data_IF_060079280162
#
_entry.id   IF_060079280162
#
_cell.length_a   1.000
_cell.length_b   1.000
_cell.length_c   1.000
_cell.angle_alpha   90.00
_cell.angle_beta   90.00
_cell.angle_gamma   90.00
#
_symmetry.space_group_name_H-M   'P 1'
#
loop_
_entity.id
_entity.type
_entity.pdbx_description
1 polymer ?
#
# COMPACT_ATOMS: atom_id res chain seq x y z
N UNK A 1 -14.12 48.00 18.23
CA UNK A 1 -14.27 46.96 17.66
C UNK A 1 -14.85 46.62 16.28
N UNK A 2 -13.33 45.99 16.13
CA UNK A 2 -13.09 46.01 14.37
C UNK A 2 -13.55 44.70 14.45
N UNK A 3 -14.22 43.92 12.98
CA UNK A 3 -14.39 42.34 13.01
C UNK A 3 -12.43 42.32 12.40
N UNK A 4 -12.37 41.34 13.14
CA UNK A 4 -11.31 40.41 12.58
C UNK A 4 -11.18 39.66 11.44
N UNK A 5 -11.07 39.75 9.98
CA UNK A 5 -11.24 39.03 8.69
C UNK A 5 -10.24 37.87 8.81
N UNK A 6 -11.25 36.59 8.70
CA UNK A 6 -11.04 35.59 8.54
C UNK A 6 -10.54 35.21 7.55
N UNK A 7 -8.95 35.49 7.28
CA UNK A 7 -8.12 35.08 5.84
C UNK A 7 -8.57 33.56 6.14
N UNK A 8 -9.46 32.98 4.34
CA UNK A 8 -9.24 31.92 4.30
C UNK A 8 -7.97 31.03 4.32
N UNK A 9 -7.91 30.01 4.85
CA UNK A 9 -6.67 29.27 4.66
C UNK A 9 -7.07 28.40 3.36
N UNK A 10 -6.87 28.85 2.43
CA UNK A 10 -7.38 28.50 1.15
C UNK A 10 -5.64 27.35 0.57
N UNK A 11 -5.86 26.06 0.37
CA UNK A 11 -5.04 25.25 -0.29
C UNK A 11 -4.97 25.71 -1.99
N UNK A 12 -4.02 26.21 -2.44
CA UNK A 12 -4.09 26.38 -3.43
C UNK A 12 -3.12 25.05 -4.49
N UNK A 13 -4.45 24.31 -4.80
CA UNK A 13 -3.65 23.51 -5.85
C UNK A 13 -3.28 24.09 -6.92
N UNK A 14 -2.40 24.11 -7.43
CA UNK A 14 -1.51 24.38 -8.65
C UNK A 14 -2.15 23.78 -9.89
N UNK A 15 -3.12 24.41 -9.83
CA UNK A 15 -3.87 24.46 -11.22
C UNK A 15 -3.24 25.06 -12.28
N UNK A 16 -2.09 24.19 -13.01
CA UNK A 16 -1.31 25.42 -13.91
C UNK A 16 -2.52 24.63 -14.77
N UNK A 17 -3.81 25.31 -15.93
CA UNK A 17 -3.99 25.61 -16.79
C UNK A 17 -3.19 25.76 -17.73
N UNK A 18 -1.90 26.10 -17.95
CA UNK A 18 -0.66 26.27 -18.87
C UNK A 18 0.23 25.49 -17.69
N UNK A 19 1.68 24.43 -18.54
CA UNK A 19 2.08 24.12 -18.27
C UNK A 19 3.68 25.03 -17.69
N UNK A 20 3.75 26.22 -18.38
CA UNK A 20 4.47 27.34 -17.74
C UNK A 20 4.37 27.59 -16.46
N UNK A 21 2.90 27.51 -15.78
CA UNK A 21 3.03 27.91 -14.22
C UNK A 21 3.33 27.31 -13.59
N UNK A 22 3.91 26.08 -13.99
CA UNK A 22 4.48 24.96 -12.82
C UNK A 22 5.93 24.92 -12.91
N UNK A 23 6.39 25.84 -13.71
CA UNK A 23 7.53 26.27 -14.16
C UNK A 23 8.30 27.49 -13.41
N UNK A 24 7.82 28.03 -12.79
CA UNK A 24 7.81 29.06 -12.01
C UNK A 24 8.83 28.79 -10.80
N UNK A 25 10.13 29.74 -10.46
CA UNK A 25 10.44 29.62 -9.13
C UNK A 25 9.89 29.10 -8.25
N UNK A 26 8.80 30.02 -8.03
CA UNK A 26 7.82 30.21 -6.08
C UNK A 26 7.37 28.82 -6.47
N UNK A 27 6.37 28.53 -7.67
CA UNK A 27 5.72 26.87 -7.82
C UNK A 27 7.00 25.44 -7.67
N UNK A 28 7.95 25.71 -8.18
CA UNK A 28 9.10 24.65 -7.57
C UNK A 28 9.50 24.55 -6.34
N UNK A 29 9.67 25.67 -5.86
CA UNK A 29 10.00 25.70 -5.00
C UNK A 29 9.06 25.15 -4.07
N UNK A 30 7.72 25.50 -3.97
CA UNK A 30 6.88 24.89 -3.16
C UNK A 30 6.80 22.99 -3.20
N UNK A 31 6.89 22.73 -4.84
CA UNK A 31 6.75 21.26 -4.77
C UNK A 31 7.70 20.43 -4.49
N UNK A 32 9.01 21.37 -4.59
CA UNK A 32 10.11 20.79 -3.67
C UNK A 32 10.78 20.60 -2.19
N UNK A 33 9.52 21.72 -1.32
CA UNK A 33 9.60 21.78 -0.39
C UNK A 33 8.90 20.91 0.43
N UNK A 34 7.84 20.73 -0.33
CA UNK A 34 6.71 19.44 -0.08
C UNK A 34 7.29 18.40 -0.36
N UNK A 35 8.09 17.76 -1.40
CA UNK A 35 8.23 16.12 -1.52
C UNK A 35 9.80 16.46 -0.64
N UNK A 36 10.58 17.34 -0.31
CA UNK A 36 11.43 16.93 0.90
C UNK A 36 10.85 16.82 2.40
N UNK A 37 9.45 17.51 2.63
CA UNK A 37 8.79 17.01 3.84
C UNK A 37 8.56 15.81 3.61
N UNK A 38 7.52 15.37 2.67
CA UNK A 38 7.47 14.37 2.66
C UNK A 38 8.20 13.17 2.65
N UNK A 39 9.21 13.56 2.29
CA UNK A 39 10.47 11.96 2.46
C UNK A 39 11.36 12.34 3.91
N UNK A 40 11.46 13.69 4.47
CA UNK A 40 11.73 13.44 5.79
C UNK A 40 10.97 13.10 6.93
N UNK A 41 9.48 13.38 6.19
CA UNK A 41 8.81 12.35 7.45
C UNK A 41 8.54 10.84 7.12
N UNK A 42 8.96 10.26 5.80
CA UNK A 42 9.36 9.03 5.23
C UNK A 42 10.41 8.45 6.25
N UNK A 43 11.38 8.96 6.17
CA UNK A 43 12.54 8.91 6.64
C UNK A 43 12.19 8.48 8.51
N UNK A 44 12.25 9.36 8.86
CA UNK A 44 11.75 9.49 10.25
C UNK A 44 10.57 8.15 11.04
N UNK A 45 9.29 8.04 10.25
CA UNK A 45 8.81 6.45 10.53
C UNK A 45 9.03 5.26 10.00
N UNK A 46 10.29 5.28 9.32
CA UNK A 46 11.39 3.84 8.71
C UNK A 46 12.32 4.07 10.17
N UNK A 47 12.75 5.33 10.89
CA UNK A 47 14.05 4.91 11.63
C UNK A 47 12.99 4.56 12.98
N UNK A 48 11.49 4.74 13.52
CA UNK A 48 11.05 4.84 14.90
C UNK A 48 10.56 3.57 14.58
N UNK A 49 10.17 2.66 13.53
CA UNK A 49 9.86 1.32 12.95
C UNK A 49 10.64 0.92 13.14
N UNK A 50 12.26 0.95 12.51
CA UNK A 50 13.07 0.05 13.13
C UNK A 50 13.91 0.09 14.36
N UNK A 51 13.98 1.17 15.59
CA UNK A 51 13.88 1.26 16.53
C UNK A 51 13.02 0.15 17.49
N UNK A 52 11.82 0.20 16.90
CA UNK A 52 10.80 -0.71 17.62
C UNK A 52 11.29 -2.15 17.55
N UNK A 53 11.90 -2.60 16.29
CA UNK A 53 11.94 -3.94 15.88
C UNK A 53 13.08 -4.38 17.16
N UNK A 54 14.00 -3.66 17.00
CA UNK A 54 14.99 -3.99 17.32
C UNK A 54 15.18 -3.53 18.97
N UNK A 55 14.39 -3.12 19.11
CA UNK A 55 13.84 -3.12 21.07
C UNK A 55 13.33 -4.49 21.25
N UNK A 56 12.08 -5.12 20.05
CA UNK A 56 11.70 -6.22 20.48
C UNK A 56 12.38 -7.43 20.75
N UNK A 57 13.20 -7.28 19.41
CA UNK A 57 14.21 -8.42 19.55
C UNK A 57 14.94 -8.04 20.61
N UNK A 58 15.92 -7.62 21.18
CA UNK A 58 16.55 -7.23 22.29
C UNK A 58 15.81 -7.92 23.40
N UNK A 59 14.21 -7.61 23.55
CA UNK A 59 13.98 -8.26 24.87
C UNK A 59 13.13 -9.40 24.48
N UNK A 60 12.82 -10.23 23.27
CA UNK A 60 12.87 -11.34 23.19
C UNK A 60 14.19 -12.64 23.44
N UNK A 61 15.36 -11.86 23.62
CA UNK A 61 16.30 -12.29 24.53
C UNK A 61 17.14 -12.31 25.41
N UNK A 62 15.99 -11.08 26.13
CA UNK A 62 16.37 -10.87 27.98
C UNK A 62 15.14 -12.23 28.17
N UNK A 63 14.72 -12.43 28.54
CA UNK A 63 13.10 -13.11 28.97
C UNK A 63 13.75 -14.65 29.12
N UNK A 64 14.58 -15.46 30.11
CA UNK A 64 14.85 -16.66 30.73
C UNK A 64 13.79 -17.38 31.33
N UNK A 65 12.46 -16.90 31.38
CA UNK A 65 11.78 -17.39 32.77
C UNK A 65 10.57 -17.03 32.40
N UNK A 66 9.56 -18.17 32.54
CA UNK A 66 8.30 -18.16 31.75
C UNK A 66 7.75 -19.77 31.01
N UNK A 67 7.90 -21.37 32.22
CA UNK A 67 7.10 -22.04 32.15
C UNK A 67 6.30 -22.28 30.85
N UNK A 68 6.51 -23.59 30.01
CA UNK A 68 5.58 -24.60 29.62
C UNK A 68 5.85 -25.60 30.24
N UNK A 69 5.66 -26.47 31.68
CA UNK A 69 5.56 -27.83 32.13
C UNK A 69 5.51 -28.66 31.29
N UNK A 70 5.79 -30.00 31.36
CA UNK A 70 5.43 -31.73 30.98
C UNK A 70 5.06 -31.90 29.15
N UNK A 71 5.48 -32.74 28.44
CA UNK A 71 5.36 -34.15 28.72
C UNK A 71 6.81 -34.89 28.65
N UNK A 72 7.94 -35.01 28.95
CA UNK A 72 9.18 -36.07 28.81
C UNK A 72 8.23 -37.59 28.98
N UNK A 73 9.15 -37.72 27.67
CA UNK A 73 8.60 -39.47 27.27
C UNK A 73 10.00 -40.00 26.96
N UNK A 74 10.85 -40.78 28.06
CA UNK A 74 12.14 -41.30 27.58
C UNK A 74 12.05 -42.12 26.96
N UNK A 75 12.98 -42.44 25.94
CA UNK A 75 13.51 -43.52 25.09
C UNK A 75 14.84 -43.49 24.64
N UNK A 76 15.77 -43.85 25.76
CA UNK A 76 17.08 -44.14 24.61
C UNK A 76 17.04 -45.42 24.40
N UNK A 77 17.73 -45.85 23.33
CA UNK A 77 18.42 -47.26 22.58
C UNK A 77 18.85 -47.07 21.39
N UNK A 78 20.01 -47.47 21.17
CA UNK A 78 21.02 -48.41 20.39
C UNK A 78 21.13 -47.87 18.96
N UNK A 79 22.45 -47.96 18.45
CA UNK A 79 23.10 -48.54 17.68
C UNK A 79 23.47 -47.31 15.92
N UNK A 80 24.57 -47.28 15.82
CA UNK A 80 25.21 -47.40 14.76
C UNK A 80 25.38 -46.82 13.18
N UNK A 81 26.15 -46.53 13.41
CA UNK A 81 27.31 -45.93 12.18
C UNK A 81 26.84 -46.55 10.75
N UNK A 82 26.11 -45.87 9.56
CA UNK A 82 25.92 -46.86 8.61
C UNK A 82 26.74 -45.29 7.29
N UNK A 83 27.16 -45.24 6.64
CA UNK A 83 27.28 -43.88 5.47
C UNK A 83 25.97 -44.65 4.88
N UNK A 84 25.76 -43.72 4.21
CA UNK A 84 24.61 -44.09 2.81
C UNK A 84 24.42 -42.34 2.66
N UNK A 85 24.24 -42.50 1.10
CA UNK A 85 24.24 -41.16 0.21
C UNK A 85 23.07 -40.40 0.76
N UNK A 86 23.39 -39.09 0.37
CA UNK A 86 22.29 -38.03 0.62
C UNK A 86 21.41 -38.11 -0.36
N UNK A 87 19.81 -38.17 -0.50
CA UNK A 87 18.64 -38.33 -1.07
C UNK A 87 18.71 -36.51 -2.13
N UNK A 88 18.93 -37.03 -3.07
CA UNK A 88 19.06 -35.38 -4.26
C UNK A 88 17.15 -34.90 -3.68
N UNK A 89 17.20 -33.38 -2.98
CA UNK A 89 16.11 -33.16 -3.13
C UNK A 89 15.71 -33.20 -4.48
N UNK A 90 14.54 -33.70 -4.77
CA UNK A 90 13.71 -34.07 -5.87
C UNK A 90 12.96 -31.99 -5.98
N UNK A 91 13.52 -31.51 -6.80
CA UNK A 91 12.52 -30.05 -6.70
C UNK A 91 11.05 -30.61 -7.04
N UNK A 92 10.34 -30.36 -5.72
CA UNK A 92 8.45 -30.63 -5.97
C UNK A 92 8.60 -29.23 -7.21
N UNK A 93 8.06 -29.47 -8.45
CA UNK A 93 7.45 -28.51 -9.16
C UNK A 93 6.11 -28.16 -8.35
N UNK A 94 6.20 -27.00 -8.18
CA UNK A 94 4.75 -26.29 -7.49
C UNK A 94 3.87 -26.77 -8.75
N UNK A 95 2.99 -27.39 -8.10
CA UNK A 95 1.11 -27.99 -8.33
C UNK A 95 1.28 -26.61 -9.13
N UNK A 96 1.32 -26.35 -10.84
CA UNK A 96 0.73 -24.93 -11.61
C UNK A 96 -0.44 -25.30 -11.18
N UNK A 97 -0.69 -24.23 -10.25
CA UNK A 97 -2.24 -23.44 -10.35
C UNK A 97 -2.28 -22.83 -11.57
N UNK A 98 -3.42 -23.29 -12.73
CA UNK A 98 -3.59 -22.41 -13.63
C UNK A 98 -3.64 -21.30 -13.06
N UNK A 99 -2.42 -20.19 -13.24
CA UNK A 99 -2.42 -18.56 -13.05
C UNK A 99 -3.39 -17.90 -13.91
N UNK A 100 -4.48 -17.67 -12.99
CA UNK A 100 -5.87 -16.72 -13.69
C UNK A 100 -5.28 -15.71 -14.74
N UNK A 101 -5.62 -16.22 -15.71
CA UNK A 101 -5.16 -14.96 -17.00
C UNK A 101 -6.09 -13.58 -16.54
N UNK A 102 -4.97 -13.02 -15.51
CA UNK A 102 -5.19 -11.71 -15.23
C UNK A 102 -5.35 -10.88 -16.90
N UNK A 103 -6.31 -9.90 -16.53
CA UNK A 103 -6.20 -9.23 -17.79
C UNK A 103 -5.11 -7.89 -17.32
N UNK A 104 -4.14 -8.13 -17.80
CA UNK A 104 -2.93 -6.93 -17.79
C UNK A 104 -3.37 -5.15 -18.69
N UNK A 105 -3.75 -4.62 -18.20
CA UNK A 105 -3.23 -3.42 -18.92
C UNK A 105 -2.34 -3.18 -19.85
N UNK A 106 -1.32 -3.87 -19.29
CA UNK A 106 0.40 -3.48 -20.26
C UNK A 106 1.26 -4.41 -19.59
N UNK A 107 2.14 -4.68 -20.56
CA UNK A 107 3.28 -5.93 -20.14
C UNK A 107 4.31 -5.25 -19.07
N UNK A 108 4.27 -5.61 -17.80
CA UNK A 108 5.10 -5.48 -16.86
C UNK A 108 6.18 -5.94 -17.19
N UNK A 109 7.42 -4.86 -16.70
CA UNK A 109 8.71 -5.05 -16.45
C UNK A 109 9.51 -6.14 -15.50
N UNK A 110 10.27 -6.52 -15.65
CA UNK A 110 10.79 -7.89 -14.79
C UNK A 110 10.89 -6.95 -12.95
N UNK A 111 10.89 -6.00 -13.22
CA UNK A 111 10.76 -5.69 -11.62
C UNK A 111 9.32 -4.95 -11.28
N UNK A 112 8.75 -4.64 -11.93
CA UNK A 112 7.09 -4.45 -12.23
C UNK A 112 6.77 -6.12 -11.42
N UNK A 113 7.50 -6.27 -12.29
CA UNK A 113 7.13 -8.27 -11.67
C UNK A 113 6.83 -8.63 -10.38
N UNK A 114 8.07 -8.20 -10.01
CA UNK A 114 8.63 -9.02 -8.67
C UNK A 114 7.68 -7.74 -7.77
N UNK A 115 7.05 -6.77 -8.33
CA UNK A 115 6.76 -5.94 -6.67
C UNK A 115 5.09 -6.01 -7.06
N UNK A 116 4.41 -6.87 -8.33
CA UNK A 116 3.56 -7.21 -8.37
C UNK A 116 3.38 -8.62 -7.32
N UNK A 117 4.51 -9.56 -7.37
CA UNK A 117 4.22 -10.63 -6.36
C UNK A 117 4.44 -10.30 -5.40
N UNK A 118 5.08 -9.31 -5.06
CA UNK A 118 5.18 -8.91 -3.43
C UNK A 118 4.06 -8.32 -2.78
N UNK A 119 3.39 -7.55 -3.88
CA UNK A 119 1.55 -7.30 -3.33
C UNK A 119 1.23 -8.63 -3.09
N UNK A 120 1.19 -9.24 -4.14
CA UNK A 120 -0.04 -10.50 -3.88
C UNK A 120 0.64 -11.81 -2.46
N UNK A 121 1.70 -11.34 -2.76
CA UNK A 121 2.36 -12.96 -1.44
C UNK A 121 2.51 -11.99 0.34
N UNK A 122 3.29 -10.70 -0.08
CA UNK A 122 3.19 -10.32 0.99
C UNK A 122 2.35 -8.90 1.51
N UNK A 123 1.40 -7.92 0.29
CA UNK A 123 0.49 -7.37 0.83
C UNK A 123 -0.55 -7.90 1.07
N UNK A 124 -1.57 -8.30 0.53
CA UNK A 124 -3.01 -9.27 -0.02
C UNK A 124 -2.72 -10.40 1.41
N UNK A 125 -1.81 -11.19 1.05
CA UNK A 125 -1.61 -13.21 1.68
C UNK A 125 -1.32 -12.31 3.71
N UNK A 126 -0.74 -11.46 3.81
CA UNK A 126 -0.05 -11.16 5.04
C UNK A 126 -0.81 -9.91 5.75
N UNK A 127 -1.56 -9.63 4.96
CA UNK A 127 -2.59 -8.53 5.26
C UNK A 127 -2.00 -7.03 6.32
N UNK A 128 -0.60 -6.79 5.80
CA UNK A 128 0.40 -5.60 6.71
C UNK A 128 -0.25 -4.58 5.79
N UNK A 129 -1.03 -4.48 5.02
CA UNK A 129 -2.10 -3.18 4.25
C UNK A 129 -2.74 -2.82 5.07
N UNK A 130 -3.08 -2.94 6.62
CA UNK A 130 -3.79 -2.16 7.07
C UNK A 130 -3.47 -1.01 7.60
N UNK A 131 -4.88 0.36 7.01
CA UNK A 131 -5.16 1.29 8.25
C UNK A 131 -6.00 1.17 9.43
N UNK A 132 -6.78 -0.08 9.39
CA UNK A 132 -7.91 -0.30 10.15
C UNK A 132 -7.77 -1.69 10.84
N UNK A 133 -7.32 -1.75 12.05
CA UNK A 133 -6.75 -2.78 12.61
C UNK A 133 -8.25 -3.70 13.35
N UNK A 134 -9.24 -4.02 12.81
CA UNK A 134 -10.60 -4.86 12.89
C UNK A 134 -10.28 -6.29 12.89
N UNK A 135 -10.57 -6.93 14.13
CA UNK A 135 -10.77 -8.69 14.06
C UNK A 135 -9.77 -9.67 13.27
N UNK A 136 -9.93 -10.92 14.19
CA UNK A 136 -8.91 -11.80 13.29
C UNK A 136 -9.99 -12.45 12.76
N UNK A 137 -10.88 -12.34 12.87
CA UNK A 137 -12.21 -13.36 12.10
C UNK A 137 -12.23 -12.45 10.38
N UNK A 138 -11.72 -11.59 10.17
CA UNK A 138 -12.12 -10.88 8.99
C UNK A 138 -10.76 -11.25 7.65
N UNK A 139 -10.08 -12.00 8.10
CA UNK A 139 -9.04 -11.93 7.29
C UNK A 139 -9.35 -13.09 6.04
N UNK A 140 -9.95 -14.08 6.18
CA UNK A 140 -9.58 -15.20 4.77
C UNK A 140 -11.18 -14.82 3.49
N UNK A 141 -12.05 -13.76 4.12
CA UNK A 141 -13.11 -13.19 3.45
C UNK A 141 -12.35 -12.30 2.20
N UNK A 142 -11.63 -11.17 3.28
CA UNK A 142 -10.85 -10.05 2.26
C UNK A 142 -10.24 -10.37 1.61
N UNK A 143 -9.29 -11.29 2.02
CA UNK A 143 -8.02 -11.83 0.78
C UNK A 143 -8.78 -12.61 -0.21
N UNK A 144 -9.99 -13.34 0.30
CA UNK A 144 -10.29 -13.67 -1.04
C UNK A 144 -11.25 -12.56 -2.33
N UNK A 145 -11.76 -11.65 -1.29
CA UNK A 145 -12.30 -10.56 -2.12
C UNK A 145 -11.27 -9.56 -3.04
N UNK A 146 -9.94 -9.51 -2.05
CA UNK A 146 -8.67 -8.56 -2.96
C UNK A 146 -8.17 -9.68 -4.20
N UNK A 147 -7.79 -11.18 -3.90
CA UNK A 147 -7.55 -11.89 -5.16
C UNK A 147 -8.54 -11.69 -6.31
N UNK A 148 -9.96 -11.75 -5.67
CA UNK A 148 -11.08 -12.63 -6.81
C UNK A 148 -11.60 -11.18 -7.69
N UNK A 149 -11.98 -9.76 -6.71
CA UNK A 149 -12.03 -8.47 -7.29
C UNK A 149 -11.43 -7.51 -7.72
N UNK A 150 -10.87 -7.21 -6.69
CA UNK A 150 -9.78 -6.33 -6.38
C UNK A 150 -8.54 -6.16 -7.34
N UNK A 151 -7.56 -7.73 -7.10
CA UNK A 151 -6.88 -7.80 -8.18
C UNK A 151 -6.73 -7.73 -9.74
N UNK A 152 -7.62 -8.50 -10.14
CA UNK A 152 -8.12 -8.45 -11.78
C UNK A 152 -8.69 -6.68 -11.78
N UNK A 153 -9.65 -6.68 -11.01
CA UNK A 153 -10.13 -5.09 -11.71
C UNK A 153 -8.46 -3.55 -11.57
N UNK A 154 -8.05 -4.02 -10.63
CA UNK A 154 -6.78 -3.16 -10.53
C UNK A 154 -5.29 -3.56 -11.68
N UNK A 155 -5.67 -4.67 -12.41
CA UNK A 155 -4.23 -4.59 -13.48
C UNK A 155 -4.95 -4.19 -14.80
N UNK A 156 -6.19 -4.14 -14.72
CA UNK A 156 -7.03 -4.00 -15.96
C UNK A 156 -6.96 -2.80 -16.41
N UNK A 157 -6.79 -1.06 -14.72
CA UNK A 157 -6.55 0.30 -14.81
C UNK A 157 -5.21 0.30 -14.56
N UNK A 158 -4.52 1.12 -15.63
CA UNK A 158 -3.25 1.54 -15.33
C UNK A 158 -3.21 2.70 -14.27
N UNK A 159 -4.12 3.29 -13.90
CA UNK A 159 -3.88 3.78 -12.65
C UNK A 159 -3.96 3.13 -11.77
N UNK A 160 -4.84 1.90 -11.23
CA UNK A 160 -5.03 1.44 -9.99
C UNK A 160 -3.70 0.49 -9.97
N UNK A 161 -2.89 0.10 -11.62
CA UNK A 161 -1.86 -0.91 -11.38
C UNK A 161 -0.84 -0.28 -10.94
N UNK A 162 -0.38 1.64 -11.15
CA UNK A 162 0.20 2.10 -10.29
C UNK A 162 0.13 2.40 -8.98
N UNK A 163 -1.01 1.86 -8.27
CA UNK A 163 -1.41 1.70 -6.97
C UNK A 163 -0.73 0.72 -5.98
N UNK A 164 -1.16 -0.60 -7.25
CA UNK A 164 -0.72 -1.29 -6.20
C UNK A 164 1.20 -1.34 -5.88
N UNK A 165 1.46 -1.26 -7.48
CA UNK A 165 3.29 -0.90 -7.24
C UNK A 165 3.29 0.13 -6.25
N UNK A 166 2.88 1.23 -6.35
CA UNK A 166 2.93 2.12 -5.43
C UNK A 166 3.08 1.27 -3.81
N UNK A 167 2.17 0.80 -3.25
CA UNK A 167 1.43 -0.21 -1.88
C UNK A 167 2.89 -1.19 -1.29
N UNK A 168 3.53 -1.67 -2.85
CA UNK A 168 4.74 -2.77 -3.13
C UNK A 168 5.98 -1.72 -2.60
N UNK A 169 6.50 -0.87 -3.24
CA UNK A 169 7.34 -0.46 -2.61
C UNK A 169 7.40 0.18 -1.19
N UNK A 170 6.00 0.56 -0.67
CA UNK A 170 6.25 0.92 0.33
C UNK A 170 6.00 0.11 1.74
N UNK A 171 5.78 -1.38 1.18
CA UNK A 171 5.52 -2.61 2.33
C UNK A 171 7.46 -2.79 2.07
N UNK A 172 7.81 -2.87 1.08
CA UNK A 172 9.75 -3.38 1.08
C UNK A 172 10.45 -2.40 1.72
N UNK A 173 10.03 -0.87 1.62
CA UNK A 173 10.58 0.04 2.69
C UNK A 173 10.66 -0.36 3.65
N UNK A 174 9.38 -0.93 4.65
CA UNK A 174 8.68 -1.61 5.83
C UNK A 174 9.83 -2.47 6.13
N UNK A 175 10.23 -3.38 5.48
CA UNK A 175 11.11 -4.36 5.63
C UNK A 175 12.66 -4.17 5.92
N UNK A 176 13.37 -3.01 5.39
CA UNK A 176 14.17 -2.66 5.94
C UNK A 176 15.92 -3.30 4.95
N UNK A 177 15.60 -3.85 3.37
CA UNK A 177 16.79 -3.93 3.00
C UNK A 177 17.29 -3.49 1.99
N UNK A 178 16.18 -2.23 1.65
CA UNK A 178 16.96 -1.46 0.32
C UNK A 178 16.45 0.06 0.34
N UNK A 179 16.44 0.38 1.45
CA UNK A 179 15.27 1.95 1.92
C UNK A 179 15.55 3.03 0.49
N UNK A 180 16.54 3.41 -0.06
CA UNK A 180 16.43 4.21 -0.86
C UNK A 180 16.14 4.32 -1.88
N UNK A 181 16.47 2.96 -2.65
CA UNK A 181 15.72 2.29 -4.18
C UNK A 181 14.65 1.98 -4.37
N UNK A 182 13.72 1.79 -3.18
CA UNK A 182 12.55 2.24 -3.32
C UNK A 182 11.56 3.55 -2.74
N UNK A 183 12.61 4.02 -2.16
CA UNK A 183 11.76 5.78 -1.65
C UNK A 183 11.54 6.28 -2.98
N UNK A 184 12.84 6.18 -4.01
CA UNK A 184 12.72 6.88 -5.42
C UNK A 184 11.69 6.30 -6.30
N UNK A 185 11.63 5.19 -6.02
CA UNK A 185 10.46 4.24 -6.96
C UNK A 185 9.12 4.58 -6.38
N UNK A 186 8.76 4.48 -5.31
CA UNK A 186 7.65 4.59 -4.32
C UNK A 186 7.23 6.30 -4.76
N UNK A 187 8.21 7.45 -4.93
CA UNK A 187 8.18 8.33 -5.27
C UNK A 187 7.26 8.50 -6.76
N UNK A 188 7.72 7.67 -7.70
CA UNK A 188 7.61 7.76 -9.11
C UNK A 188 5.97 7.48 -9.29
N UNK A 189 5.53 5.94 -8.79
CA UNK A 189 4.56 5.96 -8.28
C UNK A 189 3.60 6.46 -7.90
N UNK A 190 4.04 7.22 -7.08
CA UNK A 190 2.94 8.29 -6.08
C UNK A 190 2.65 9.44 -7.43
N UNK A 191 3.61 9.59 -8.07
CA UNK A 191 3.12 10.93 -8.81
C UNK A 191 2.73 10.49 -10.13
N UNK A 192 3.00 9.26 -10.77
CA UNK A 192 1.77 8.76 -11.69
C UNK A 192 0.29 8.46 -10.91
N UNK A 193 0.11 7.72 -9.72
CA UNK A 193 -0.80 8.04 -9.36
C UNK A 193 -2.04 9.33 -9.11
N UNK A 194 -0.87 10.44 -8.76
CA UNK A 194 -1.76 11.52 -8.82
C UNK A 194 -2.16 12.38 -10.05
N UNK A 195 -0.90 11.77 -11.57
CA UNK A 195 -1.18 12.05 -12.78
C UNK A 195 -2.57 11.69 -13.23
N UNK A 196 -2.92 10.43 -13.14
CA UNK A 196 -3.95 9.37 -13.59
C UNK A 196 -5.06 9.76 -12.86
N UNK A 197 -5.28 10.27 -11.48
CA UNK A 197 -6.58 10.84 -10.87
C UNK A 197 -6.63 12.35 -11.57
N UNK A 198 -5.60 12.94 -11.58
CA UNK A 198 -6.09 14.40 -12.54
C UNK A 198 -6.80 14.02 -13.95
N UNK A 199 -5.65 13.36 -14.56
CA UNK A 199 -7.07 12.88 -16.25
C UNK A 199 -7.48 12.15 -16.17
N UNK A 200 -8.07 11.12 -14.78
CA UNK A 200 -9.66 11.08 -14.72
C UNK A 200 -10.57 12.28 -14.16
N UNK A 201 -10.26 13.01 -13.41
CA UNK A 201 -10.81 14.32 -12.89
C UNK A 201 -11.36 15.29 -13.86
N UNK A 202 -10.45 14.96 -15.20
CA UNK A 202 -10.39 16.16 -16.52
C UNK A 202 -12.04 15.17 -17.22
N UNK A 203 -12.34 14.11 -16.81
CA UNK A 203 -13.44 14.06 -17.75
C UNK A 203 -14.88 13.42 -16.88
N UNK A 204 -15.86 13.77 -17.15
CA UNK A 204 -17.36 13.76 -16.76
C UNK A 204 -17.66 12.33 -16.48
N UNK A 205 -17.22 11.43 -17.17
CA UNK A 205 -17.41 10.23 -17.45
C UNK A 205 -16.60 9.58 -16.45
N UNK A 206 -15.24 9.71 -16.26
CA UNK A 206 -14.57 9.21 -15.36
C UNK A 206 -14.10 9.68 -13.83
N UNK A 207 -14.10 11.07 -13.67
CA UNK A 207 -13.84 11.55 -12.43
C UNK A 207 -15.15 11.19 -11.34
N UNK A 208 -15.78 10.40 -11.40
CA UNK A 208 -16.61 9.49 -9.91
C UNK A 208 -16.63 8.12 -10.79
N UNK A 209 -16.07 7.37 -11.68
CA UNK A 209 -15.90 5.67 -11.54
C UNK A 209 -15.25 4.92 -10.55
N UNK A 210 -15.26 3.98 -10.71
CA UNK A 210 -14.83 3.01 -9.38
C UNK A 210 -13.01 2.74 -9.21
N UNK A 211 -12.16 3.02 -10.71
CA UNK A 211 -11.27 3.34 -10.71
C UNK A 211 -10.70 4.55 -10.09
N UNK A 212 -10.88 5.73 -10.72
CA UNK A 212 -10.97 6.64 -9.69
C UNK A 212 -11.18 6.98 -7.89
N UNK A 213 -12.60 6.42 -7.92
CA UNK A 213 -12.61 6.67 -6.19
C UNK A 213 -11.14 5.55 -5.61
N UNK A 214 -11.42 4.74 -6.33
CA UNK A 214 -10.33 3.57 -5.40
C UNK A 214 -8.85 4.17 -5.72
N UNK A 215 -8.98 4.54 -6.64
CA UNK A 215 -7.17 5.46 -6.75
C UNK A 215 -6.73 6.02 -5.74
N UNK A 216 -8.15 7.02 -5.57
CA UNK A 216 -8.03 8.28 -4.12
C UNK A 216 -8.31 7.78 -3.05
N UNK A 217 -8.92 6.26 -2.89
CA UNK A 217 -8.97 5.76 -1.21
C UNK A 217 -7.64 5.70 -1.34
N UNK A 218 -6.57 4.70 -1.94
CA UNK A 218 -5.17 4.51 -2.11
C UNK A 218 -4.38 5.68 -1.72
N UNK A 219 -4.32 6.78 -2.14
CA UNK A 219 -3.94 8.02 -2.08
C UNK A 219 -4.42 8.66 -0.64
N UNK A 220 -5.26 8.49 -0.18
CA UNK A 220 -5.83 8.73 1.20
C UNK A 220 -5.48 7.64 2.15
N UNK A 221 -5.26 6.32 2.44
CA UNK A 221 -4.87 5.40 2.95
C UNK A 221 -3.30 5.74 3.26
N UNK A 222 -2.42 6.23 1.69
CA UNK A 222 -1.29 6.31 1.71
C UNK A 222 -0.40 7.57 2.75
N UNK A 223 -1.33 8.71 2.76
CA UNK A 223 -0.92 9.80 3.16
C UNK A 223 -1.54 9.82 4.85
N UNK A 224 -2.97 9.09 5.02
CA UNK A 224 -2.98 8.66 6.91
C UNK A 224 -1.43 7.45 7.75
N UNK A 225 -1.36 6.76 6.60
CA UNK A 225 -0.34 5.49 6.94
C UNK A 225 0.68 6.61 6.98
N UNK A 226 1.32 7.43 6.65
CA UNK A 226 2.73 8.20 6.22
C UNK A 226 2.31 9.35 7.89
N UNK A 227 0.99 9.45 7.85
CA UNK A 227 1.06 10.74 9.01
C UNK A 227 0.90 12.30 8.49
N UNK A 228 0.65 12.17 6.83
CA UNK A 228 0.31 13.60 6.40
C UNK A 228 -0.57 14.16 6.81
N UNK A 229 -0.98 14.65 7.51
CA UNK A 229 -2.67 14.82 8.13
C UNK A 229 -3.18 16.12 6.96
N UNK A 230 -2.18 17.17 6.51
CA UNK A 230 -2.28 18.03 5.48
C UNK A 230 -3.02 17.35 4.23
N UNK A 231 -2.52 16.79 3.35
CA UNK A 231 -2.66 15.59 2.59
C UNK A 231 -3.67 14.48 2.56
N UNK A 232 -3.42 14.23 3.95
CA UNK A 232 -5.19 13.25 4.14
C UNK A 232 -6.05 13.98 4.33
N UNK A 233 -6.05 14.97 4.91
CA UNK A 233 -7.31 15.87 4.56
C UNK A 233 -7.78 16.29 3.19
N UNK A 234 -6.86 16.60 2.56
CA UNK A 234 -7.38 16.73 0.82
C UNK A 234 -7.86 15.47 0.62
N UNK A 235 -7.25 14.51 0.89
CA UNK A 235 -7.58 13.42 -0.12
C UNK A 235 -9.18 13.02 0.30
N UNK A 236 -9.73 13.07 1.85
CA UNK A 236 -10.25 12.59 2.60
C UNK A 236 -11.67 13.63 1.65
N UNK A 237 -11.62 14.70 1.38
CA UNK A 237 -12.67 16.17 0.84
C UNK A 237 -12.91 15.45 -0.34
N UNK A 238 -11.90 15.20 -1.23
CA UNK A 238 -12.19 14.92 -2.08
C UNK A 238 -12.54 13.86 -2.23
N UNK A 239 -12.25 12.34 -2.13
CA UNK A 239 -12.62 11.08 -1.61
C UNK A 239 -14.64 11.37 -1.11
N UNK A 240 -14.93 12.03 -0.38
CA UNK A 240 -16.39 11.85 -0.09
C UNK A 240 -17.05 12.96 -0.80
N UNK A 241 -16.57 13.89 -1.47
CA UNK A 241 -17.22 14.73 -2.66
C UNK A 241 -17.51 13.83 -3.60
N UNK A 242 -16.51 13.03 -4.42
CA UNK A 242 -16.80 12.11 -4.89
C UNK A 242 -17.76 10.79 -5.10
N UNK A 243 -17.80 10.88 -3.70
CA UNK A 243 -19.33 9.68 -3.26
C UNK A 243 -20.64 10.34 -3.33
N UNK A 244 -20.70 11.16 -2.85
CA UNK A 244 -21.42 12.35 -2.96
C UNK A 244 -22.17 12.45 -4.32
N UNK A 245 -21.28 13.14 -5.07
CA UNK A 245 -21.71 13.26 -6.67
C UNK A 245 -22.10 11.81 -7.15
N UNK A 246 -21.72 10.55 -6.65
CA UNK A 246 -22.12 9.45 -7.34
C UNK A 246 -23.64 9.15 -6.86
N UNK A 247 -23.86 9.68 -5.63
CA UNK A 247 -25.41 9.38 -5.03
C UNK A 247 -24.78 8.16 -3.80
N UNK A 248 -23.21 8.41 -3.35
CA UNK A 248 -23.42 7.40 -2.09
C UNK A 248 -22.51 6.24 -2.36
N UNK A 249 -22.25 5.24 -0.92
CA UNK A 249 -21.15 4.19 -1.30
C UNK A 249 -21.99 3.30 -2.14
N UNK A 250 -23.30 3.31 -1.94
CA UNK A 250 -24.18 1.99 -2.61
C UNK A 250 -24.06 2.13 -4.03
N UNK A 251 -23.34 3.16 -4.90
CA UNK A 251 -23.15 3.11 -5.98
C UNK A 251 -21.76 2.55 -6.44
N UNK A 252 -20.88 2.24 -5.87
CA UNK A 252 -20.18 1.50 -6.35
C UNK A 252 -20.14 0.40 -6.46
N UNK A 253 -18.92 -0.09 -7.74
CA UNK A 253 -19.31 -1.37 -7.98
C UNK A 253 -18.83 -2.37 -7.53
N UNK A 254 -17.61 -3.51 -7.90
CA UNK A 254 -16.80 -4.57 -7.47
C UNK A 254 -17.39 -6.02 -6.13
N UNK A 255 -19.16 -5.95 -6.82
CA UNK A 255 -19.55 -6.91 -5.95
C UNK A 255 -19.27 -6.45 -3.92
N UNK A 256 -19.65 -4.83 -3.77
CA UNK A 256 -19.77 -3.85 -2.61
C UNK A 256 -17.77 -4.28 -2.21
N UNK A 257 -17.29 -4.85 -2.56
CA UNK A 257 -15.62 -4.14 -1.97
C UNK A 257 -15.25 -3.44 -1.91
N UNK A 258 -15.38 -2.11 -2.72
CA UNK A 258 -15.37 -0.76 -2.74
C UNK A 258 -16.17 -0.38 -1.24
N UNK A 259 -17.04 -0.49 -1.18
CA UNK A 259 -18.24 -0.23 -0.06
C UNK A 259 -17.72 -0.73 1.11
N UNK A 260 -17.23 -2.32 1.56
CA UNK A 260 -17.02 -2.76 2.40
C UNK A 260 -15.38 -2.26 2.98
N UNK A 261 -14.77 -1.68 2.00
CA UNK A 261 -13.29 -1.32 2.24
C UNK A 261 -13.63 0.02 3.16
N UNK A 262 -14.80 1.16 2.40
CA UNK A 262 -14.84 2.26 2.58
C UNK A 262 -16.08 2.49 4.57
N UNK A 263 -16.49 1.47 4.39
CA UNK A 263 -17.41 1.61 5.78
C UNK A 263 -16.91 0.58 7.13
N UNK A 264 -15.69 0.54 6.80
CA UNK A 264 -14.55 -0.27 8.15
C UNK A 264 -14.03 0.77 8.30
#
# INVERSE_FOLDING_TARGET
>A
MAPSETQPIGFLFINTAHPSEASTSKSLSRIRSHAAKEMRARAAKIHERTKYRARRSQQAISDPTGTSRRRAQRGEDGEKRSTALLPQRVLAQPLAVKEPHWNLVRTLSAHETSLLDHYIHHVILTNKGRCLETGIDAQPWFTSMQLKCWLPFALADPGLLATLLLQSCRSLESTGDSGSYYTATYANYKQQCIQWVNHCLSSEDRRTSDATVAMVMVLLTESYVLGNREEWKVHLDAHTRMLELRGGVDALGLDGFLRSVIEK
#
